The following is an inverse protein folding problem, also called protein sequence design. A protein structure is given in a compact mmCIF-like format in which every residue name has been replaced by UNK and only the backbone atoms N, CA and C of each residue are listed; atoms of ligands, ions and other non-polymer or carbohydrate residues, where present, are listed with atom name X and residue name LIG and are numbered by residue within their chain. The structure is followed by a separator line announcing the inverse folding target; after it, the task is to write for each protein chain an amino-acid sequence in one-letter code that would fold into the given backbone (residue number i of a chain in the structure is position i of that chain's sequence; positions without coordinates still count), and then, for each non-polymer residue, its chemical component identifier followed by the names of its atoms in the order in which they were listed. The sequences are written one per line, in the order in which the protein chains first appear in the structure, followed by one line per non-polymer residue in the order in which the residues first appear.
data_IF_500484919166
#
_entry.id   IF_500484919166
#
_cell.length_a   1.000
_cell.length_b   1.000
_cell.length_c   1.000
_cell.angle_alpha   90.00
_cell.angle_beta   90.00
_cell.angle_gamma   90.00
#
_symmetry.space_group_name_H-M   'P 1'
#
loop_
_entity.id
_entity.type
_entity.pdbx_description
1 polymer ?
#
# COMPACT_ATOMS: atom_id res chain seq x y z
N UNK A 1 67.45 37.46 16.92
CA UNK A 1 66.84 37.07 17.69
C UNK A 1 65.95 36.70 17.05
N UNK A 2 65.22 35.63 16.44
CA UNK A 2 63.58 35.75 15.19
C UNK A 2 63.44 34.75 15.46
N UNK A 3 61.86 34.86 16.19
CA UNK A 3 60.70 33.93 16.23
C UNK A 3 60.15 33.05 15.51
N UNK A 4 60.07 31.79 15.60
CA UNK A 4 59.64 31.18 14.04
C UNK A 4 58.27 31.15 13.61
N UNK A 5 58.27 31.15 12.53
CA UNK A 5 57.16 30.85 11.41
C UNK A 5 56.00 29.78 11.89
N UNK A 6 54.84 30.19 12.14
CA UNK A 6 54.01 28.83 12.73
C UNK A 6 52.99 28.74 10.88
N UNK A 7 53.20 27.39 10.45
CA UNK A 7 52.76 27.75 9.37
C UNK A 7 51.11 26.91 9.80
N UNK A 8 50.15 27.65 8.86
CA UNK A 8 49.10 27.00 9.11
C UNK A 8 48.66 26.12 7.89
N UNK A 9 48.47 24.61 8.46
CA UNK A 9 48.42 23.40 7.40
C UNK A 9 46.96 23.40 7.11
N UNK A 10 46.34 23.05 6.24
CA UNK A 10 44.97 23.10 5.42
C UNK A 10 43.93 22.27 6.50
N UNK A 11 42.96 22.97 6.44
CA UNK A 11 41.39 22.62 6.97
C UNK A 11 41.45 20.95 6.52
N UNK A 12 40.92 20.60 7.93
CA UNK A 12 40.64 18.84 8.00
C UNK A 12 39.43 18.66 7.37
N UNK A 13 39.64 18.27 6.13
CA UNK A 13 38.57 17.58 5.22
C UNK A 13 37.81 16.12 6.11
N UNK A 14 36.53 16.44 6.14
CA UNK A 14 36.02 15.67 6.36
C UNK A 14 36.23 13.77 5.94
N UNK A 15 36.34 13.19 6.42
CA UNK A 15 35.96 11.71 6.38
C UNK A 15 35.25 11.05 4.95
N UNK A 16 35.89 11.32 3.77
CA UNK A 16 34.86 10.68 2.72
C UNK A 16 33.99 9.47 3.31
N UNK A 17 33.12 9.71 3.08
CA UNK A 17 31.72 8.55 3.44
C UNK A 17 32.47 7.54 2.45
N UNK A 18 32.94 6.22 2.93
CA UNK A 18 33.21 5.27 2.30
C UNK A 18 31.77 4.74 1.26
N UNK A 19 31.55 4.57 0.36
CA UNK A 19 30.50 4.19 -0.82
C UNK A 19 31.15 2.59 -0.25
N UNK A 20 30.29 1.81 -0.20
CA UNK A 20 30.43 0.50 -0.55
C UNK A 20 30.64 -0.19 -1.93
N UNK A 21 32.34 -0.79 -1.81
CA UNK A 21 33.02 -0.40 -3.11
C UNK A 21 31.92 -2.02 -3.37
N UNK A 22 31.98 -2.11 -5.01
CA UNK A 22 31.26 -2.78 -5.61
C UNK A 22 31.85 -4.40 -5.80
N UNK A 23 33.05 -4.38 -5.30
CA UNK A 23 34.21 -5.32 -4.82
C UNK A 23 33.50 -6.21 -3.42
N UNK A 24 32.89 -5.53 -3.01
CA UNK A 24 32.18 -5.69 -1.61
C UNK A 24 30.45 -6.71 -1.80
N UNK A 25 29.96 -6.38 -2.63
CA UNK A 25 28.52 -6.25 -2.69
C UNK A 25 28.57 -7.57 -4.01
N UNK A 26 30.02 -7.63 -4.33
CA UNK A 26 30.06 -8.86 -5.40
C UNK A 26 30.79 -10.22 -4.60
N UNK A 27 31.32 -10.57 -3.45
CA UNK A 27 31.65 -11.41 -2.51
C UNK A 27 30.40 -11.66 -1.73
N UNK A 28 29.43 -10.87 -1.26
CA UNK A 28 28.04 -11.20 -0.65
C UNK A 28 27.22 -11.99 -1.69
N UNK A 29 27.05 -11.54 -2.76
CA UNK A 29 25.79 -11.88 -3.59
C UNK A 29 25.80 -13.07 -4.84
N UNK A 30 27.14 -13.79 -4.19
CA UNK A 30 27.13 -14.92 -5.30
C UNK A 30 27.98 -15.09 -6.78
N UNK A 31 28.52 -13.95 -6.74
CA UNK A 31 28.98 -13.67 -7.86
C UNK A 31 28.41 -13.12 -9.59
N UNK A 32 26.98 -13.51 -9.30
CA UNK A 32 26.44 -12.85 -10.42
C UNK A 32 26.36 -11.07 -10.92
N UNK A 33 26.67 -11.18 -11.95
CA UNK A 33 27.19 -9.70 -12.35
C UNK A 33 25.49 -8.67 -12.57
N UNK A 34 25.59 -7.84 -12.09
CA UNK A 34 24.54 -6.79 -12.39
C UNK A 34 25.35 -6.30 -13.25
N UNK A 35 24.92 -5.93 -14.77
CA UNK A 35 25.76 -4.80 -15.60
C UNK A 35 25.98 -3.52 -14.92
N UNK A 36 26.99 -2.87 -15.68
CA UNK A 36 27.28 -1.26 -15.09
C UNK A 36 26.11 -0.59 -14.47
N UNK A 37 24.93 -1.10 -16.30
CA UNK A 37 23.62 0.27 -16.34
C UNK A 37 22.60 -0.47 -15.12
N UNK A 38 22.56 -1.50 -14.70
CA UNK A 38 21.83 -1.72 -13.85
C UNK A 38 22.62 -1.54 -12.19
N UNK A 39 23.72 -1.48 -11.65
CA UNK A 39 24.30 -0.92 -10.99
C UNK A 39 24.60 0.22 -10.51
N UNK A 40 24.20 1.44 -11.89
CA UNK A 40 24.39 2.75 -11.76
C UNK A 40 23.43 3.58 -11.60
N UNK A 41 21.93 2.65 -12.05
CA UNK A 41 20.23 2.86 -11.53
C UNK A 41 20.05 2.52 -10.20
N UNK A 42 20.45 1.31 -9.65
CA UNK A 42 20.23 0.80 -8.23
C UNK A 42 21.27 2.19 -7.47
N UNK A 43 22.29 2.77 -7.92
CA UNK A 43 23.33 3.29 -7.53
C UNK A 43 22.58 4.77 -7.28
N UNK A 44 22.13 5.16 -7.95
CA UNK A 44 21.47 6.75 -8.55
C UNK A 44 20.42 6.55 -7.46
N UNK A 45 19.24 5.52 -7.69
CA UNK A 45 18.17 5.23 -6.89
C UNK A 45 18.32 5.70 -5.23
N UNK A 46 19.40 4.86 -4.54
CA UNK A 46 19.67 4.82 -3.55
C UNK A 46 20.20 6.44 -3.12
N UNK A 47 21.37 6.36 -3.61
CA UNK A 47 22.41 7.64 -3.12
C UNK A 47 21.79 9.07 -3.60
N UNK A 48 20.96 9.54 -4.78
CA UNK A 48 20.16 10.28 -4.57
C UNK A 48 18.88 10.47 -4.71
N UNK A 49 18.08 9.48 -4.86
CA UNK A 49 16.66 9.46 -4.04
C UNK A 49 16.32 9.31 -2.73
N UNK A 50 17.45 8.48 -2.34
CA UNK A 50 16.70 8.47 -0.61
C UNK A 50 17.20 9.33 0.05
N UNK A 51 18.42 9.70 -0.20
CA UNK A 51 19.39 10.59 0.43
C UNK A 51 18.43 12.24 0.40
N UNK A 52 17.79 12.47 -0.71
CA UNK A 52 16.62 13.46 -0.87
C UNK A 52 15.65 13.28 -0.09
N UNK A 53 15.04 12.28 -0.14
CA UNK A 53 14.18 11.51 1.08
C UNK A 53 14.42 12.08 2.46
N UNK A 54 15.61 11.82 3.06
CA UNK A 54 16.12 11.67 4.30
C UNK A 54 16.84 13.18 4.76
N UNK A 55 16.76 14.28 3.58
CA UNK A 55 17.28 15.32 3.77
C UNK A 55 17.01 16.14 5.10
N UNK A 56 16.72 17.50 4.89
CA UNK A 56 16.33 18.62 6.31
C UNK A 56 14.89 17.59 6.83
N UNK A 57 15.41 17.37 8.52
CA UNK A 57 14.60 17.40 9.45
C UNK A 57 13.90 18.67 9.90
N UNK A 58 12.32 18.74 9.64
CA UNK A 58 11.38 19.04 10.24
C UNK A 58 10.73 18.46 11.52
N UNK A 59 10.60 19.12 12.29
CA UNK A 59 9.56 18.57 13.83
C UNK A 59 10.04 17.22 13.95
N UNK A 60 11.15 16.90 13.47
CA UNK A 60 12.12 15.42 14.11
C UNK A 60 11.77 14.71 13.38
N UNK A 61 11.03 14.70 11.69
CA UNK A 61 10.76 14.10 10.81
C UNK A 61 11.32 14.54 9.88
N UNK A 62 11.65 13.75 8.54
CA UNK A 62 12.64 14.40 7.52
C UNK A 62 11.42 15.18 6.28
N UNK A 63 11.79 16.40 5.94
CA UNK A 63 10.81 17.33 5.48
C UNK A 63 10.01 16.37 4.49
N UNK A 64 10.51 15.39 3.60
CA UNK A 64 9.04 14.70 2.13
C UNK A 64 8.38 13.97 3.47
N UNK A 65 8.35 13.72 4.06
CA UNK A 65 7.62 13.09 5.27
C UNK A 65 6.31 14.27 5.79
N UNK A 66 7.01 15.51 5.88
CA UNK A 66 5.77 16.19 6.55
C UNK A 66 4.95 16.97 5.56
N UNK A 67 5.78 16.85 3.89
CA UNK A 67 5.09 17.42 3.08
C UNK A 67 4.04 15.77 2.85
N UNK A 68 4.25 14.89 2.50
CA UNK A 68 3.51 13.80 2.50
C UNK A 68 2.34 13.43 3.99
N UNK A 69 2.13 14.16 4.73
CA UNK A 69 1.46 13.99 6.03
C UNK A 69 0.91 15.47 5.95
N UNK A 70 1.12 16.32 5.23
CA UNK A 70 0.15 17.28 4.88
C UNK A 70 -0.76 17.47 3.51
N UNK A 71 -0.27 16.75 2.42
CA UNK A 71 -1.05 16.02 1.53
C UNK A 71 -1.95 14.88 2.04
N UNK A 72 -1.76 14.33 2.76
CA UNK A 72 -2.62 13.14 3.07
C UNK A 72 -3.59 13.80 3.98
N UNK A 73 -3.48 14.83 5.23
CA UNK A 73 -4.29 15.86 5.96
C UNK A 73 -5.45 16.49 4.99
N UNK A 74 -4.76 16.97 3.96
CA UNK A 74 -5.11 18.10 3.11
C UNK A 74 -6.70 17.03 2.52
N UNK A 75 -6.29 15.84 1.60
CA UNK A 75 -7.21 15.04 1.38
C UNK A 75 -8.18 14.70 2.17
N UNK A 76 -7.43 14.37 3.15
CA UNK A 76 -8.49 13.72 4.30
C UNK A 76 -9.69 14.45 4.52
N UNK A 77 -9.20 15.78 4.59
CA UNK A 77 -10.00 16.59 5.21
C UNK A 77 -11.44 17.40 4.07
N UNK A 78 -10.80 17.35 3.08
CA UNK A 78 -11.55 17.26 1.40
C UNK A 78 -12.06 15.82 1.51
N UNK A 79 -12.37 14.68 1.48
CA UNK A 79 -12.77 13.73 2.05
C UNK A 79 -14.23 13.69 2.82
N UNK A 80 -13.41 14.10 3.83
CA UNK A 80 -14.33 14.49 4.86
C UNK A 80 -16.10 15.99 4.72
N UNK A 81 -15.23 16.95 4.22
CA UNK A 81 -15.92 17.85 3.91
C UNK A 81 -16.66 18.50 2.49
N UNK A 82 -15.75 18.53 1.68
CA UNK A 82 -15.95 18.67 0.50
C UNK A 82 -17.56 18.15 -0.29
N UNK A 83 -18.25 18.94 -0.94
CA UNK A 83 -19.58 18.15 -1.44
C UNK A 83 -19.41 17.16 -2.31
N UNK A 84 -17.84 17.31 -3.09
CA UNK A 84 -17.79 16.08 -4.23
C UNK A 84 -17.66 14.86 -3.40
N UNK A 85 -16.97 14.25 -2.74
CA UNK A 85 -17.03 13.36 -1.83
C UNK A 85 -18.31 12.53 -1.02
N UNK A 86 -19.25 13.51 -1.40
CA UNK A 86 -20.82 13.33 -0.76
C UNK A 86 -20.51 11.97 -1.14
N UNK A 87 -20.94 11.03 -2.35
CA UNK A 87 -21.17 10.08 -2.48
C UNK A 87 -20.99 8.76 -2.53
N UNK A 88 -19.15 9.11 -1.90
CA UNK A 88 -18.01 8.10 -1.70
C UNK A 88 -18.53 7.89 -0.62
N UNK A 89 -18.42 9.07 0.78
CA UNK A 89 -18.91 8.71 2.00
C UNK A 89 -19.79 8.11 2.66
N UNK A 90 -21.20 8.33 1.13
CA UNK A 90 -22.50 7.51 1.61
C UNK A 90 -22.04 6.04 1.68
N UNK A 91 -21.55 5.41 0.63
CA UNK A 91 -21.19 4.36 0.03
C UNK A 91 -20.23 3.97 1.39
N UNK A 92 -19.08 4.39 1.76
CA UNK A 92 -18.30 3.48 2.78
C UNK A 92 -19.51 3.61 4.04
N UNK A 93 -20.57 5.05 4.62
CA UNK A 93 -21.01 4.71 5.74
C UNK A 93 -22.13 3.38 5.26
N UNK A 94 -22.86 3.92 4.48
CA UNK A 94 -23.61 1.78 3.76
C UNK A 94 -22.96 0.91 3.91
N UNK A 95 -21.46 0.59 3.57
CA UNK A 95 -20.61 -0.18 3.63
C UNK A 95 -20.81 -0.76 5.50
N UNK A 96 -19.65 0.23 6.18
CA UNK A 96 -19.52 -0.27 7.21
C UNK A 96 -20.82 -0.39 8.27
N UNK A 97 -22.20 0.45 7.61
CA UNK A 97 -23.00 -0.21 8.88
C UNK A 97 -23.53 -1.83 8.70
N UNK A 98 -23.28 -2.08 7.69
CA UNK A 98 -23.29 -3.55 7.53
C UNK A 98 -22.35 -4.41 7.95
N UNK A 99 -21.33 -4.17 8.29
CA UNK A 99 -20.33 -4.78 9.12
C UNK A 99 -20.58 -4.90 10.59
N UNK A 100 -19.38 -5.94 10.94
CA UNK A 100 -19.91 -6.34 12.32
C UNK A 100 -18.34 -6.84 13.02
N UNK A 101 -18.05 -6.56 14.26
CA UNK A 101 -16.56 -7.02 14.61
C UNK A 101 -15.50 -7.17 13.86
N UNK A 102 -15.49 -5.97 13.10
CA UNK A 102 -14.12 -5.78 12.03
C UNK A 102 -13.38 -4.96 13.15
N UNK A 103 -12.45 -6.14 13.53
CA UNK A 103 -10.86 -6.12 14.27
C UNK A 103 -9.53 -5.75 13.98
N UNK A 104 -9.51 -6.38 12.30
CA UNK A 104 -8.02 -5.71 11.74
C UNK A 104 -9.17 -5.30 10.67
N UNK A 105 -8.14 -4.39 10.38
CA UNK A 105 -8.23 -3.42 9.17
C UNK A 105 -6.80 -4.44 7.81
N UNK A 106 -6.41 -4.45 7.07
CA UNK A 106 -5.47 -5.26 6.21
C UNK A 106 -5.46 -4.33 4.91
N UNK A 107 -4.25 -3.96 4.70
CA UNK A 107 -3.60 -3.10 3.55
C UNK A 107 -2.74 -4.18 2.60
N UNK A 108 -2.85 -4.73 1.79
CA UNK A 108 -2.14 -5.69 0.40
C UNK A 108 -1.54 -5.23 -1.16
N UNK A 109 -2.27 -3.74 -1.06
CA UNK A 109 -1.59 -3.68 -2.62
C UNK A 109 -1.83 -1.66 -2.45
N UNK A 110 -1.48 -1.06 -1.78
CA UNK A 110 -1.07 0.54 -1.79
C UNK A 110 -0.60 0.84 -2.35
N UNK A 111 0.67 0.10 -3.29
CA UNK A 111 1.87 0.38 -4.24
C UNK A 111 2.43 1.70 -3.46
N UNK A 112 3.64 2.53 -4.31
CA UNK A 112 4.53 2.92 -3.81
C UNK A 112 4.63 4.33 -3.99
N UNK A 113 5.11 5.31 -2.70
CA UNK A 113 5.18 6.48 -2.99
C UNK A 113 6.14 6.72 -3.73
N UNK A 114 5.55 8.15 -4.60
CA UNK A 114 6.89 8.15 -5.60
C UNK A 114 7.17 9.86 -5.73
N UNK A 115 7.31 9.99 -4.24
CA UNK A 115 7.91 11.71 -4.18
C UNK A 115 6.84 12.58 -4.17
N UNK A 116 6.65 13.82 -4.07
CA UNK A 116 6.29 15.22 -4.23
C UNK A 116 6.28 15.51 -5.71
N UNK A 117 5.19 15.39 -6.76
CA UNK A 117 4.64 15.23 -7.95
C UNK A 117 5.00 17.35 -8.46
N UNK A 118 5.25 17.77 -9.34
CA UNK A 118 5.22 19.05 -9.93
C UNK A 118 3.80 19.63 -10.34
N UNK A 119 3.25 18.19 -10.61
CA UNK A 119 1.93 18.32 -11.43
C UNK A 119 0.58 17.32 -11.40
N UNK A 120 1.28 16.09 -10.50
CA UNK A 120 0.03 15.11 -10.83
C UNK A 120 0.04 14.80 -9.23
N UNK A 121 -1.20 14.45 -8.51
CA UNK A 121 -1.34 14.36 -7.51
C UNK A 121 -0.74 12.63 -7.40
N UNK A 122 -0.02 12.98 -6.45
CA UNK A 122 0.59 10.96 -6.38
C UNK A 122 -0.40 9.76 -5.48
N UNK A 123 -0.43 9.36 -6.77
CA UNK A 123 -1.97 8.39 -6.41
C UNK A 123 -1.71 7.30 -5.30
N UNK A 124 -0.61 7.37 -4.79
CA UNK A 124 -0.18 6.80 -2.92
C UNK A 124 -0.92 7.62 -2.17
N UNK A 125 -0.83 8.93 -2.35
CA UNK A 125 -1.46 9.59 -1.42
C UNK A 125 -3.23 9.96 -1.15
N UNK A 126 -3.41 9.58 -2.09
CA UNK A 126 -5.18 9.40 -2.40
C UNK A 126 -5.59 8.42 -2.14
N UNK A 127 -4.77 6.77 -2.30
CA UNK A 127 -4.77 5.56 -1.68
C UNK A 127 -4.75 5.78 -0.24
N UNK A 128 -3.85 6.20 0.03
CA UNK A 128 -3.45 6.02 1.79
C UNK A 128 -4.59 7.14 2.87
N UNK A 129 -4.85 8.09 1.96
CA UNK A 129 -5.77 8.77 2.89
C UNK A 129 -7.70 8.18 2.51
N UNK A 130 -7.64 7.72 1.19
CA UNK A 130 -9.23 6.78 1.43
C UNK A 130 -8.77 5.56 2.34
N UNK A 131 -7.84 4.53 2.33
CA UNK A 131 -7.36 3.68 3.63
C UNK A 131 -7.95 4.58 5.05
N UNK A 132 -7.29 5.42 5.07
CA UNK A 132 -7.16 5.72 6.72
C UNK A 132 -8.76 6.73 6.74
N UNK A 133 -9.34 7.31 5.65
CA UNK A 133 -10.85 7.58 5.94
C UNK A 133 -11.83 6.43 6.41
N UNK A 134 -11.34 5.18 5.94
CA UNK A 134 -12.49 4.10 5.76
C UNK A 134 -12.26 2.83 7.49
N UNK A 135 -10.94 3.20 7.71
CA UNK A 135 -10.53 2.27 9.08
C UNK A 135 -11.07 3.65 10.36
N UNK A 136 -10.91 5.14 9.54
CA UNK A 136 -11.99 5.92 11.28
C UNK A 136 -12.73 5.33 11.24
N UNK A 137 -13.98 5.35 10.03
CA UNK A 137 -15.36 4.96 9.79
C UNK A 137 -15.35 3.61 10.88
N UNK A 138 -14.30 2.69 10.53
CA UNK A 138 -14.84 1.22 10.95
C UNK A 138 -14.18 1.19 12.60
N UNK A 139 -13.37 2.17 13.05
CA UNK A 139 -12.93 2.34 14.10
C UNK A 139 -13.72 3.11 15.20
N UNK A 140 -14.95 4.40 14.47
CA UNK A 140 -15.69 4.62 15.23
C UNK A 140 -16.71 3.70 15.37
N UNK A 141 -16.99 2.99 14.88
CA UNK A 141 -17.94 1.87 14.55
C UNK A 141 -17.94 0.80 15.69
N UNK A 142 -16.16 0.37 15.58
CA UNK A 142 -16.29 -1.01 16.68
C UNK A 142 -16.02 -0.26 17.61
N UNK A 143 -15.56 0.82 18.23
CA UNK A 143 -15.47 1.88 19.53
C UNK A 143 -16.84 2.00 20.57
N UNK A 144 -17.88 1.95 19.53
CA UNK A 144 -19.30 2.32 19.77
C UNK A 144 -19.84 0.90 20.04
N UNK A 145 -19.43 -0.08 19.16
CA UNK A 145 -19.89 -1.59 19.45
C UNK A 145 -18.78 -2.07 20.51
N UNK A 146 -18.26 -1.73 21.24
CA UNK A 146 -17.30 -2.39 22.28
C UNK A 146 -18.24 -1.83 23.83
N UNK A 147 -18.50 -0.14 23.62
CA UNK A 147 -19.18 0.40 24.24
C UNK A 147 -20.08 0.16 24.65
N UNK A 148 -21.28 -0.22 23.54
CA UNK A 148 -22.63 -0.90 23.91
C UNK A 148 -22.67 -2.03 24.54
N UNK A 149 -21.05 -3.25 24.55
CA UNK A 149 -21.31 -4.30 24.74
C UNK A 149 -20.49 -4.54 26.31
N UNK A 150 -19.52 -3.24 26.85
CA UNK A 150 -19.56 -2.92 28.17
C UNK A 150 -17.66 -3.44 27.88
N UNK A 151 -17.20 -3.40 27.01
CA UNK A 151 -15.97 -4.43 26.63
C UNK A 151 -14.89 -3.36 26.70
N UNK A 152 -13.81 -3.58 26.71
CA UNK A 152 -12.64 -2.72 26.84
C UNK A 152 -12.61 -2.01 25.42
N UNK A 153 -12.72 -0.21 25.21
CA UNK A 153 -12.41 -0.27 23.96
C UNK A 153 -10.88 -0.09 23.38
N UNK A 154 -10.81 -0.97 22.24
CA UNK A 154 -9.76 -1.13 21.50
C UNK A 154 -10.06 -0.52 20.35
N UNK A 155 -8.96 0.13 19.42
CA UNK A 155 -8.88 0.60 17.87
C UNK A 155 -8.57 -0.80 17.47
N UNK A 156 -9.41 -0.70 16.09
CA UNK A 156 -9.23 -1.35 14.74
C UNK A 156 -7.62 -1.14 14.15
N UNK A 157 -6.64 -2.92 14.25
CA UNK A 157 -5.62 -2.81 13.91
C UNK A 157 -5.35 -2.40 12.32
N UNK A 158 -4.75 -1.56 12.42
CA UNK A 158 -4.47 -1.12 10.82
C UNK A 158 -3.05 -2.07 10.36
N UNK A 159 -3.14 -3.46 9.33
CA UNK A 159 -2.13 -4.13 9.28
C UNK A 159 -2.14 -3.35 7.28
N UNK A 160 -0.42 -3.23 6.90
CA UNK A 160 0.46 -3.11 5.74
C UNK A 160 1.00 -4.13 5.34
N UNK A 161 1.21 -5.00 4.26
CA UNK A 161 1.88 -6.06 4.06
C UNK A 161 1.46 -6.15 2.71
N UNK A 162 2.01 -4.91 1.57
CA UNK A 162 2.37 -5.13 0.30
C UNK A 162 3.29 -5.53 0.17
N UNK A 163 3.41 -6.38 -1.39
CA UNK A 163 4.79 -6.62 -1.83
C UNK A 163 5.28 -5.85 -2.93
N UNK A 164 4.67 -4.62 -3.12
CA UNK A 164 5.15 -3.54 -3.92
C UNK A 164 5.84 -2.27 -2.32
N UNK A 165 6.35 -2.43 -1.32
CA UNK A 165 6.55 -1.41 -0.76
C UNK A 165 8.32 -1.62 -0.71
N UNK A 166 8.60 -0.83 -1.07
CA UNK A 166 9.91 -0.41 -1.09
C UNK A 166 10.38 0.57 0.82
N UNK A 167 11.60 0.34 1.20
CA UNK A 167 11.88 0.67 2.45
C UNK A 167 11.40 2.14 2.61
N UNK A 168 11.76 2.53 1.74
CA UNK A 168 11.32 4.29 2.13
C UNK A 168 9.69 4.10 2.08
N UNK A 169 9.05 3.73 1.83
CA UNK A 169 7.39 3.58 1.80
C UNK A 169 7.04 2.95 3.08
N UNK A 170 7.60 1.71 3.55
CA UNK A 170 8.20 1.46 5.06
C UNK A 170 8.18 2.09 5.64
N UNK A 171 9.41 3.19 5.75
CA UNK A 171 9.56 4.25 6.38
C UNK A 171 8.37 5.46 6.78
N UNK A 172 7.93 5.81 5.62
CA UNK A 172 6.90 6.44 5.35
C UNK A 172 5.67 5.99 6.19
N UNK A 173 5.16 5.21 6.00
CA UNK A 173 3.94 4.57 6.70
C UNK A 173 4.27 4.19 8.14
N UNK A 174 5.33 4.12 8.72
CA UNK A 174 5.12 3.52 9.89
C UNK A 174 6.06 5.31 10.74
N UNK A 175 6.99 6.21 10.31
CA UNK A 175 7.26 7.86 10.46
C UNK A 175 6.31 8.76 9.93
N UNK A 176 4.93 8.70 9.15
CA UNK A 176 4.54 9.96 8.85
C UNK A 176 3.90 10.64 9.93
N UNK A 177 3.85 11.98 10.19
CA UNK A 177 3.52 12.81 11.42
C UNK A 177 1.97 12.05 10.98
N UNK A 178 1.17 12.65 12.00
CA UNK A 178 -0.56 12.67 12.16
C UNK A 178 -0.73 13.63 12.66
N UNK A 179 -1.61 14.57 12.66
CA UNK A 179 -2.42 15.24 13.66
C UNK A 179 -3.39 15.02 14.05
N UNK A 180 -4.16 14.66 12.99
CA UNK A 180 -5.52 14.19 13.24
C UNK A 180 -6.43 13.20 13.07
N UNK A 181 -5.05 11.70 13.08
CA UNK A 181 -5.39 10.53 12.96
C UNK A 181 -3.88 9.67 13.99
N UNK A 182 -4.85 9.32 15.06
CA UNK A 182 -4.12 8.70 15.98
C UNK A 182 -3.08 7.10 15.91
N UNK A 183 -4.27 6.60 14.84
CA UNK A 183 -3.80 5.00 14.41
C UNK A 183 -2.53 4.58 14.50
N UNK A 184 -2.30 3.74 15.07
CA UNK A 184 -0.84 3.07 14.22
C UNK A 184 -0.44 1.96 13.30
N UNK A 185 0.13 2.32 12.49
CA UNK A 185 0.07 1.54 11.23
C UNK A 185 1.38 0.35 11.58
N UNK A 186 0.77 -0.75 11.53
CA UNK A 186 1.30 -2.00 11.56
C UNK A 186 2.65 -2.56 10.32
N UNK A 187 3.53 -2.43 9.80
CA UNK A 187 3.43 -3.24 8.45
C UNK A 187 4.33 -4.07 8.95
N UNK A 188 3.85 -5.34 8.49
CA UNK A 188 4.41 -6.80 8.90
C UNK A 188 5.12 -7.25 7.45
N UNK A 189 5.73 -8.12 8.09
CA UNK A 189 6.23 -9.15 6.37
C UNK A 189 5.41 -10.19 5.92
N UNK A 190 5.82 -10.99 5.11
CA UNK A 190 4.69 -12.24 4.36
C UNK A 190 5.61 -12.85 4.77
N UNK A 191 4.62 -14.19 5.41
CA UNK A 191 2.47 -13.96 4.98
C UNK A 191 1.99 -13.52 6.07
N UNK A 192 2.17 -12.75 7.34
CA UNK A 192 1.74 -12.58 8.54
C UNK A 192 0.32 -12.17 8.16
N UNK A 193 0.29 -11.19 7.07
CA UNK A 193 -1.07 -11.11 7.16
C UNK A 193 -2.38 -11.51 6.07
N UNK A 194 -1.76 -12.69 5.77
CA UNK A 194 -2.56 -13.80 5.47
C UNK A 194 -3.07 -15.02 6.69
N UNK A 195 -2.02 -14.85 6.95
CA UNK A 195 -1.69 -15.78 8.68
C UNK A 195 -3.42 -14.95 9.19
N UNK A 196 -3.19 -14.02 9.54
CA UNK A 196 -4.88 -12.62 10.08
C UNK A 196 -5.64 -13.34 9.17
N UNK A 197 -6.07 -13.27 7.85
CA UNK A 197 -7.02 -13.54 6.84
C UNK A 197 -7.65 -14.37 7.25
N UNK A 198 -6.80 -15.62 7.75
CA UNK A 198 -6.84 -16.85 7.53
C UNK A 198 -7.73 -17.53 9.35
N UNK A 199 -7.28 -16.83 10.52
CA UNK A 199 -7.83 -16.44 11.71
C UNK A 199 -8.74 -15.99 12.32
N UNK A 200 -8.81 -15.17 11.37
CA UNK A 200 -10.35 -13.97 11.64
C UNK A 200 -11.07 -13.59 10.09
N UNK A 201 -12.06 -13.98 9.80
CA UNK A 201 -12.78 -13.78 8.82
C UNK A 201 -13.21 -12.46 9.11
N UNK A 202 -13.90 -11.86 9.87
CA UNK A 202 -14.21 -10.36 9.94
C UNK A 202 -13.36 -9.48 9.74
N UNK A 203 -12.47 -9.94 9.19
CA UNK A 203 -11.62 -8.61 8.14
C UNK A 203 -11.98 -7.58 7.29
N UNK A 204 -11.60 -6.49 7.24
CA UNK A 204 -11.60 -5.53 6.17
C UNK A 204 -10.31 -5.63 5.53
N UNK A 205 -10.29 -5.88 3.96
CA UNK A 205 -9.27 -6.01 2.97
C UNK A 205 -8.86 -4.62 2.52
N UNK A 206 -8.44 -3.82 1.63
CA UNK A 206 -8.17 -3.00 1.04
C UNK A 206 -6.91 -3.19 -0.06
N UNK A 207 -6.92 -3.58 -1.24
CA UNK A 207 -5.71 -4.23 -2.18
C UNK A 207 -6.06 -3.48 -3.25
N UNK A 208 -6.42 -2.16 -3.90
CA UNK A 208 -6.72 -1.49 -4.57
C UNK A 208 -5.28 -1.80 -6.04
N UNK A 209 -4.04 -2.09 -5.79
CA UNK A 209 -2.96 -2.28 -6.33
C UNK A 209 -2.67 -3.82 -6.63
N UNK A 210 -3.13 -4.52 -5.46
CA UNK A 210 -3.13 -6.10 -5.92
C UNK A 210 -3.11 -6.68 -7.18
N UNK A 211 -2.11 -7.45 -7.43
CA UNK A 211 -2.47 -8.36 -8.32
C UNK A 211 -3.45 -8.94 -8.79
N UNK A 212 -4.35 -9.22 -9.96
CA UNK A 212 -5.38 -9.90 -10.00
C UNK A 212 -5.51 -11.26 -9.60
N UNK A 213 -4.66 -11.94 -9.70
CA UNK A 213 -4.11 -13.33 -9.15
C UNK A 213 -4.34 -13.46 -8.20
N UNK A 214 -3.70 -12.57 -7.34
CA UNK A 214 -3.82 -12.65 -6.31
C UNK A 214 -5.37 -12.26 -5.16
N UNK A 215 -6.03 -11.49 -5.88
CA UNK A 215 -7.19 -11.06 -5.62
C UNK A 215 -8.24 -12.22 -4.86
N UNK A 216 -8.49 -13.37 -6.01
CA UNK A 216 -8.86 -14.32 -5.65
C UNK A 216 -8.22 -15.71 -4.66
N UNK A 217 -6.78 -15.49 -4.10
CA UNK A 217 -6.13 -16.12 -2.88
C UNK A 217 -6.99 -14.98 -1.62
N UNK A 218 -7.12 -13.97 -1.67
CA UNK A 218 -7.33 -13.53 -0.73
C UNK A 218 -9.18 -13.49 -0.28
N UNK A 219 -9.67 -13.42 -1.57
CA UNK A 219 -11.07 -13.78 -1.32
C UNK A 219 -11.32 -15.01 -1.25
N UNK A 220 -10.87 -16.33 -1.40
CA UNK A 220 -10.70 -17.40 -1.11
C UNK A 220 -10.30 -17.65 1.08
N UNK A 221 -10.02 -16.16 1.20
CA UNK A 221 -9.92 -16.40 2.70
C UNK A 221 -10.88 -15.97 3.63
N UNK A 222 -12.39 -15.74 2.82
CA UNK A 222 -13.44 -15.08 3.21
C UNK A 222 -13.11 -13.62 4.45
N UNK A 223 -12.48 -12.87 3.82
CA UNK A 223 -12.78 -11.80 4.82
C UNK A 223 -14.25 -11.25 3.95
N UNK A 224 -14.24 -10.51 5.06
CA UNK A 224 -16.18 -9.83 5.26
C UNK A 224 -16.23 -8.70 4.10
N UNK A 225 -15.12 -8.14 4.14
CA UNK A 225 -14.58 -7.13 2.74
C UNK A 225 -13.89 -6.69 2.22
N UNK A 226 -13.89 -7.17 0.78
CA UNK A 226 -12.25 -6.73 0.22
C UNK A 226 -12.56 -6.08 -0.72
N UNK A 227 -11.64 -4.99 -1.19
CA UNK A 227 -12.07 -3.72 -1.67
C UNK A 227 -10.53 -3.81 -2.80
N UNK A 228 -10.56 -3.97 -4.11
CA UNK A 228 -9.90 -4.03 -4.74
C UNK A 228 -9.89 -4.29 -6.73
N UNK A 229 -9.32 -4.89 -7.23
CA UNK A 229 -9.81 -4.96 -8.92
C UNK A 229 -10.64 -5.61 -9.04
N UNK A 230 -11.57 -4.77 -9.44
CA UNK A 230 -13.11 -5.66 -9.89
C UNK A 230 -13.07 -6.61 -10.89
N UNK A 231 -14.02 -6.81 -11.02
CA UNK A 231 -14.34 -8.61 -12.32
C UNK A 231 -13.76 -8.26 -13.56
N UNK A 232 -14.69 -7.38 -13.96
CA UNK A 232 -14.85 -6.55 -15.52
C UNK A 232 -13.29 -5.43 -15.59
N UNK A 233 -12.63 -5.04 -14.61
CA UNK A 233 -11.35 -4.04 -14.80
C UNK A 233 -10.33 -4.68 -15.67
N UNK A 234 -9.72 -4.01 -16.22
CA UNK A 234 -8.65 -4.03 -16.99
C UNK A 234 -7.19 -4.37 -15.77
N UNK A 235 -6.80 -5.38 -15.49
CA UNK A 235 -6.44 -5.87 -14.35
C UNK A 235 -7.32 -6.31 -13.23
N UNK A 236 -8.58 -6.77 -13.89
CA UNK A 236 -9.75 -7.55 -13.63
C UNK A 236 -9.38 -8.82 -13.24
N UNK A 237 -9.95 -9.94 -12.53
CA UNK A 237 -10.21 -11.14 -12.62
C UNK A 237 -9.69 -12.23 -13.98
N UNK A 238 -11.09 -11.50 -14.83
CA UNK A 238 -10.54 -11.93 -16.59
C UNK A 238 -9.21 -11.64 -16.99
N UNK A 239 -8.91 -10.59 -16.71
CA UNK A 239 -7.24 -10.29 -17.55
C UNK A 239 -6.49 -11.87 -16.57
N UNK A 240 -6.63 -12.12 -14.88
CA UNK A 240 -5.42 -12.82 -14.88
C UNK A 240 -5.63 -14.56 -15.15
N UNK A 241 -7.46 -15.06 -15.63
CA UNK A 241 -7.47 -15.71 -16.49
C UNK A 241 -6.95 -15.88 -17.87
N UNK A 242 -6.94 -14.89 -18.65
CA UNK A 242 -6.30 -14.85 -19.89
C UNK A 242 -4.81 -14.91 -19.96
N UNK A 243 -3.95 -14.09 -18.71
CA UNK A 243 -2.79 -14.34 -18.32
C UNK A 243 -2.28 -15.82 -18.57
N UNK A 244 -2.70 -16.52 -17.51
CA UNK A 244 -3.01 -17.78 -16.86
C UNK A 244 -2.89 -18.45 -17.87
N UNK A 245 -4.19 -18.63 -19.19
CA UNK A 245 -4.18 -19.17 -20.25
C UNK A 245 -2.97 -19.16 -21.33
N UNK A 246 -2.47 -17.84 -21.55
CA UNK A 246 -1.46 -17.61 -22.31
C UNK A 246 -0.09 -17.87 -21.85
N UNK A 247 0.02 -17.82 -20.69
CA UNK A 247 1.26 -18.27 -20.14
C UNK A 247 1.61 -19.72 -20.05
N UNK A 248 0.75 -20.55 -20.04
CA UNK A 248 0.05 -22.13 -20.75
C UNK A 248 0.54 -22.68 -21.67
N UNK A 249 -0.10 -21.80 -22.18
CA UNK A 249 -0.04 -22.11 -24.05
C UNK A 249 1.21 -21.45 -24.51
N UNK A 250 2.02 -20.78 -23.97
CA UNK A 250 3.44 -20.50 -24.62
C UNK A 250 4.51 -21.55 -23.52
N UNK A 251 4.40 -21.84 -22.73
CA UNK A 251 5.33 -22.92 -21.84
C UNK A 251 5.09 -24.54 -22.04
N UNK A 252 3.72 -24.62 -22.81
CA UNK A 252 3.50 -26.45 -22.88
C UNK A 252 3.35 -26.30 -24.38
N UNK A 253 3.62 -24.88 -25.76
CA UNK A 253 3.55 -25.12 -27.08
C UNK A 253 2.17 -25.64 -27.40
N UNK A 254 0.72 -25.53 -26.94
CA UNK A 254 -0.20 -26.13 -27.27
C UNK A 254 -1.21 -25.04 -26.61
N UNK A 255 -2.54 -24.85 -27.48
CA UNK A 255 -3.71 -24.16 -27.50
C UNK A 255 -4.58 -24.73 -26.71
N UNK A 256 -4.12 -25.02 -25.46
CA UNK A 256 -5.51 -26.01 -24.63
C UNK A 256 -5.64 -25.37 -23.50
N UNK A 257 -6.76 -25.40 -22.51
CA UNK A 257 -7.19 -24.95 -21.45
C UNK A 257 -6.31 -26.08 -20.03
N UNK A 258 -5.51 -25.70 -19.53
CA UNK A 258 -4.47 -26.13 -18.80
C UNK A 258 -5.05 -26.27 -17.44
N UNK A 259 -4.61 -26.74 -16.18
CA UNK A 259 -5.21 -27.09 -14.78
C UNK A 259 -5.48 -25.53 -14.32
N UNK A 260 -4.30 -24.57 -14.28
CA UNK A 260 -4.21 -23.00 -13.42
C UNK A 260 -5.34 -22.48 -14.02
N UNK A 261 -5.96 -22.76 -15.31
CA UNK A 261 -7.37 -22.26 -15.82
C UNK A 261 -8.24 -22.37 -15.20
N UNK A 262 -8.23 -23.38 -15.20
CA UNK A 262 -9.74 -24.53 -14.17
C UNK A 262 -9.82 -24.03 -12.82
N UNK A 263 -8.29 -24.05 -11.95
CA UNK A 263 -8.34 -23.69 -11.01
C UNK A 263 -8.87 -22.67 -10.52
N UNK A 264 -7.95 -21.29 -11.44
CA UNK A 264 -8.56 -19.80 -11.08
C UNK A 264 -10.04 -19.85 -11.34
N UNK A 265 -10.87 -20.38 -13.22
CA UNK A 265 -12.25 -20.18 -12.84
C UNK A 265 -12.56 -20.78 -11.66
N UNK A 266 -12.79 -21.67 -11.07
CA UNK A 266 -13.24 -22.29 -10.07
C UNK A 266 -13.55 -21.33 -8.75
N UNK A 267 -12.02 -20.64 -8.79
CA UNK A 267 -11.95 -19.57 -7.67
C UNK A 267 -13.11 -18.41 -7.76
N UNK A 268 -13.16 -17.70 -9.45
CA UNK A 268 -14.15 -16.88 -9.50
C UNK A 268 -15.52 -17.33 -9.40
N UNK A 269 -15.92 -18.70 -9.75
CA UNK A 269 -17.44 -19.65 -9.18
C UNK A 269 -17.79 -18.84 -7.86
N UNK A 270 -16.87 -19.46 -6.72
CA UNK A 270 -16.84 -19.49 -5.29
C UNK A 270 -17.27 -17.97 -5.11
N UNK A 271 -15.82 -17.08 -5.79
CA UNK A 271 -15.87 -15.59 -4.51
C UNK A 271 -17.89 -14.86 -5.44
N UNK A 272 -17.85 -15.17 -6.48
CA UNK A 272 -19.41 -14.79 -7.10
C UNK A 272 -20.34 -15.53 -6.07
N UNK A 273 -20.27 -16.44 -5.63
CA UNK A 273 -21.33 -17.44 -4.94
C UNK A 273 -21.01 -16.45 -3.82
N UNK A 274 -20.06 -16.26 -3.24
CA UNK A 274 -19.64 -15.89 -1.69
C UNK A 274 -20.01 -13.94 -1.53
N UNK A 275 -19.53 -13.28 -2.54
CA UNK A 275 -19.12 -12.11 -2.84
C UNK A 275 -20.81 -11.43 -3.51
N UNK A 276 -20.92 -10.02 -2.61
CA UNK A 276 -21.78 -9.10 -3.75
C UNK A 276 -21.01 -7.73 -4.59
N UNK A 277 -20.63 -8.27 -5.36
CA UNK A 277 -19.63 -6.83 -6.18
C UNK A 277 -20.47 -5.60 -6.14
N UNK A 278 -19.61 -4.26 -6.37
CA UNK A 278 -20.19 -3.03 -6.27
C UNK A 278 -19.35 -2.52 -6.44
N UNK A 279 -19.22 -1.52 -7.68
CA UNK A 279 -18.14 -0.63 -8.37
C UNK A 279 -17.96 0.64 -7.42
N UNK A 280 -16.71 0.55 -6.79
CA UNK A 280 -15.99 1.58 -5.68
C UNK A 280 -16.66 3.29 -6.32
N UNK A 281 -16.96 3.67 -5.71
CA UNK A 281 -17.57 5.51 -5.97
C UNK A 281 -16.30 6.07 -5.99
N UNK A 282 -16.19 6.34 -7.80
CA UNK A 282 -15.07 7.23 -8.01
C UNK A 282 -15.18 8.59 -7.91
N UNK A 283 -16.45 9.43 -7.13
CA UNK A 283 -16.44 10.92 -7.12
C UNK A 283 -16.18 11.49 -6.25
N UNK A 284 -15.37 12.74 -6.72
CA UNK A 284 -14.23 13.84 -5.78
C UNK A 284 -13.73 14.60 -6.98
N UNK A 285 -13.33 15.82 -6.15
CA UNK A 285 -12.51 17.08 -7.10
C UNK A 285 -11.28 16.27 -7.47
N UNK A 286 -10.66 15.35 -7.08
CA UNK A 286 -9.58 14.37 -7.27
C UNK A 286 -9.37 13.85 -8.69
N UNK A 287 -9.18 14.03 -9.48
CA UNK A 287 -8.49 13.28 -11.25
C UNK A 287 -9.62 11.91 -11.11
N UNK A 288 -10.52 11.27 -11.59
CA UNK A 288 -11.34 10.14 -11.36
C UNK A 288 -10.99 9.16 -11.29
N UNK A 289 -9.55 9.18 -11.95
CA UNK A 289 -8.89 7.86 -12.85
C UNK A 289 -7.96 7.08 -11.06
N UNK A 290 -8.25 7.50 -10.53
CA UNK A 290 -7.32 6.53 -9.22
C UNK A 290 -7.89 5.01 -8.72
N UNK A 291 -9.40 5.04 -8.84
CA UNK A 291 -10.10 4.08 -8.54
C UNK A 291 -10.78 3.23 -9.55
N UNK A 292 -10.09 3.83 -11.01
CA UNK A 292 -11.32 2.99 -11.92
C UNK A 292 -10.42 1.56 -12.32
N UNK A 293 -11.65 1.16 -12.31
CA UNK A 293 -11.54 -0.71 -11.74
C UNK A 293 -11.52 -1.26 -10.47
N UNK A 294 -11.76 -0.41 -9.49
CA UNK A 294 -11.90 -0.62 -8.33
C UNK A 294 -12.92 -1.11 -8.36
N UNK A 295 -13.49 -2.39 -7.12
CA UNK A 295 -14.48 -3.16 -6.51
C UNK A 295 -14.86 -3.25 -5.46
N UNK A 296 -15.49 -2.49 -4.32
CA UNK A 296 -15.77 -3.51 -3.34
C UNK A 296 -16.64 -4.98 -3.30
N UNK A 297 -16.00 -5.44 -2.74
CA UNK A 297 -16.40 -7.27 -2.47
C UNK A 297 -17.33 -7.64 -1.07
N UNK A 298 -18.85 -7.53 -0.93
CA UNK A 298 -19.04 -7.52 0.35
C UNK A 298 -19.20 -8.89 1.00
N UNK A 299 -19.28 -9.39 1.67
CA UNK A 299 -19.38 -10.70 1.85
C UNK A 299 -20.75 -11.31 2.60
N UNK A 300 -21.56 -12.31 1.58
CA UNK A 300 -23.01 -12.34 1.91
C UNK A 300 -23.01 -12.85 3.15
N UNK A 301 -23.83 -12.67 3.90
CA UNK A 301 -24.05 -12.77 5.69
C UNK A 301 -25.62 -13.89 5.10
#
# INVERSE_FOLDING_TARGET
MTAPNVTYGPSGLEPARRIPNIRTLRAFVGGEWLDGFAWNQIYYKVEKNMSEFFGVYLFGHPQPLNYASQDVETLLDQIKNDAGWQNFRDQIDNLVARLHDIKTMVCLGLGQYVGPPSTTRNVWIVQYAVFVYMWEKLNQKWQTECTDRGDPVTSVARIFQDPAIDKRTKYLLQKIPRTTDPGYNNVVEVPEAFFMLEADENTFVYAPHLPSRLNLAVLSRRPQVFVGNGERAVGGWKTAIMEEYMEECKFEGVNVIGQGVRDLWARVCAARQTYLEAPMNNDGPTDPTHFNGTSIFLRRI
#
